data_IF_473907494247
#
_entry.id   IF_473907494247
#
_cell.length_a   1.000
_cell.length_b   1.000
_cell.length_c   1.000
_cell.angle_alpha   90.00
_cell.angle_beta   90.00
_cell.angle_gamma   90.00
#
_symmetry.space_group_name_H-M   'P 1'
#
loop_
_entity.id
_entity.type
_entity.pdbx_description
1 polymer ?
#
# COMPACT_ATOMS: atom_id res chain seq x y z
N UNK A 1 -5.60 -35.32 -1.89
CA UNK A 1 -5.26 -34.55 -3.68
C UNK A 1 -4.19 -34.76 -4.17
N UNK A 2 -3.79 -35.18 -5.40
CA UNK A 2 -2.64 -34.85 -5.74
C UNK A 2 -2.46 -33.32 -5.97
N UNK A 3 -1.33 -32.56 -5.11
CA UNK A 3 -0.97 -31.45 -5.33
C UNK A 3 -0.30 -31.60 -6.56
N UNK A 4 -0.39 -30.54 -7.59
CA UNK A 4 -0.07 -30.79 -9.24
C UNK A 4 1.31 -30.32 -8.71
N UNK A 5 2.60 -31.20 -8.96
CA UNK A 5 3.89 -31.34 -8.81
C UNK A 5 4.59 -30.12 -9.45
N UNK A 6 3.98 -29.71 -10.89
CA UNK A 6 4.61 -28.49 -11.86
C UNK A 6 3.51 -27.34 -11.90
N UNK A 7 4.08 -26.64 -12.30
CA UNK A 7 3.42 -25.61 -13.37
C UNK A 7 3.71 -25.83 -14.52
N UNK A 8 2.64 -26.20 -15.44
CA UNK A 8 2.76 -26.61 -16.80
C UNK A 8 2.27 -25.24 -17.89
N UNK A 9 3.41 -24.99 -19.22
CA UNK A 9 3.22 -24.25 -19.38
C UNK A 9 2.96 -24.61 -20.90
N UNK A 10 1.92 -24.75 -22.05
CA UNK A 10 2.11 -25.12 -23.25
C UNK A 10 1.87 -23.66 -24.37
N UNK A 11 2.64 -24.15 -25.60
CA UNK A 11 2.80 -23.49 -26.42
C UNK A 11 2.36 -21.72 -26.09
N UNK A 12 3.59 -21.55 -25.27
CA UNK A 12 4.03 -20.61 -25.15
C UNK A 12 4.52 -19.60 -26.09
N UNK A 13 4.15 -18.40 -26.79
CA UNK A 13 4.00 -17.37 -27.73
C UNK A 13 4.64 -16.14 -27.28
N UNK A 14 4.69 -15.79 -26.53
CA UNK A 14 4.70 -14.49 -26.37
C UNK A 14 6.12 -13.34 -26.86
N UNK A 15 5.75 -12.57 -27.29
CA UNK A 15 6.73 -11.63 -27.71
C UNK A 15 8.08 -12.92 -29.01
N UNK A 16 8.85 -13.24 -28.29
CA UNK A 16 10.34 -13.86 -29.39
C UNK A 16 10.34 -15.39 -29.11
N UNK A 17 8.93 -15.94 -28.17
CA UNK A 17 9.14 -17.78 -27.46
C UNK A 17 8.66 -18.61 -28.93
N UNK A 18 9.07 -19.11 -29.01
CA UNK A 18 8.43 -19.89 -30.70
C UNK A 18 7.44 -21.59 -30.08
N UNK A 19 6.55 -21.04 -29.65
CA UNK A 19 5.73 -21.85 -29.18
C UNK A 19 6.34 -23.19 -28.31
N UNK A 20 6.85 -22.86 -26.98
CA UNK A 20 7.70 -23.47 -26.15
C UNK A 20 6.62 -23.94 -24.87
N UNK A 21 6.87 -25.45 -24.94
CA UNK A 21 5.66 -26.28 -23.73
C UNK A 21 7.52 -26.40 -23.00
N UNK A 22 7.02 -25.59 -21.29
CA UNK A 22 7.97 -25.59 -20.06
C UNK A 22 7.04 -26.45 -19.07
N UNK A 23 7.42 -27.66 -18.34
CA UNK A 23 7.63 -27.65 -17.03
C UNK A 23 8.14 -27.11 -15.89
N UNK A 24 7.77 -26.15 -14.75
CA UNK A 24 8.28 -25.60 -13.97
C UNK A 24 8.05 -26.12 -12.62
N UNK A 25 8.84 -26.90 -11.63
CA UNK A 25 9.05 -27.54 -10.43
C UNK A 25 8.35 -26.78 -9.82
N UNK A 26 7.22 -27.28 -8.87
CA UNK A 26 6.78 -26.64 -7.58
C UNK A 26 7.38 -26.10 -6.34
N UNK A 27 7.34 -25.48 -5.93
CA UNK A 27 7.74 -25.08 -3.96
C UNK A 27 9.67 -25.33 -4.57
N UNK A 28 10.37 -25.10 -5.71
CA UNK A 28 11.57 -25.16 -5.68
C UNK A 28 12.44 -23.84 -5.94
N UNK A 29 12.99 -23.14 -5.75
CA UNK A 29 13.83 -22.16 -6.50
C UNK A 29 14.32 -22.57 -8.04
N UNK A 30 13.61 -21.65 -8.87
CA UNK A 30 14.42 -21.93 -9.90
C UNK A 30 14.63 -20.72 -11.15
N UNK A 31 15.47 -20.75 -11.60
CA UNK A 31 16.43 -20.02 -12.00
C UNK A 31 16.64 -20.37 -13.79
N UNK A 32 15.55 -19.12 -14.66
CA UNK A 32 15.76 -18.98 -15.56
C UNK A 32 16.49 -18.47 -16.27
N UNK A 33 17.82 -19.09 -17.04
CA UNK A 33 18.74 -18.38 -17.59
C UNK A 33 19.01 -18.81 -19.31
N UNK A 34 19.97 -17.84 -19.75
CA UNK A 34 20.27 -17.28 -21.24
C UNK A 34 20.67 -16.54 -21.63
N UNK A 35 21.19 -16.60 -22.65
CA UNK A 35 21.79 -14.94 -23.32
C UNK A 35 20.78 -13.92 -23.31
N UNK A 36 21.51 -12.39 -23.95
CA UNK A 36 20.08 -11.57 -23.36
C UNK A 36 19.40 -11.90 -24.45
N UNK A 37 18.02 -11.30 -24.48
CA UNK A 37 16.78 -11.82 -25.75
C UNK A 37 16.18 -12.99 -26.17
N UNK A 38 17.34 -13.87 -25.20
CA UNK A 38 16.74 -15.08 -25.61
C UNK A 38 15.23 -15.77 -25.09
N UNK A 39 14.39 -14.13 -24.64
CA UNK A 39 12.87 -14.73 -24.42
C UNK A 39 12.96 -15.13 -22.84
N UNK A 40 13.64 -15.35 -21.80
CA UNK A 40 13.87 -15.13 -20.76
C UNK A 40 12.29 -14.45 -19.63
N UNK A 41 12.68 -13.12 -20.05
CA UNK A 41 11.57 -12.38 -19.91
C UNK A 41 9.85 -12.70 -20.35
N UNK A 42 10.05 -12.92 -21.38
CA UNK A 42 9.09 -13.14 -22.02
C UNK A 42 8.17 -14.00 -21.03
N UNK A 43 8.84 -15.55 -20.76
CA UNK A 43 8.34 -16.43 -20.16
C UNK A 43 8.21 -16.30 -18.59
N UNK A 44 8.83 -15.36 -18.13
CA UNK A 44 8.74 -15.06 -16.35
C UNK A 44 7.96 -13.97 -16.14
N UNK A 45 8.16 -13.23 -16.96
CA UNK A 45 7.07 -11.58 -16.47
C UNK A 45 5.53 -11.50 -17.44
N UNK A 46 6.10 -11.78 -19.05
CA UNK A 46 5.47 -11.57 -19.81
C UNK A 46 4.05 -12.68 -20.17
N UNK A 47 4.24 -13.91 -19.66
CA UNK A 47 3.57 -15.01 -19.76
C UNK A 47 3.29 -15.36 -18.56
N UNK A 48 4.35 -15.91 -17.71
CA UNK A 48 3.61 -16.54 -16.52
C UNK A 48 3.02 -15.32 -15.56
N UNK A 49 3.59 -14.62 -15.22
CA UNK A 49 3.45 -13.29 -14.05
C UNK A 49 1.88 -12.76 -14.83
N UNK A 50 1.77 -12.67 -16.02
CA UNK A 50 0.60 -11.62 -16.89
C UNK A 50 -0.57 -12.68 -16.38
N UNK A 51 -0.22 -14.05 -16.87
CA UNK A 51 -1.27 -14.87 -16.45
C UNK A 51 -1.69 -15.02 -15.24
N UNK A 52 -0.53 -15.02 -14.00
CA UNK A 52 -0.94 -15.10 -13.12
C UNK A 52 -1.52 -13.82 -12.20
N UNK A 53 -1.27 -12.55 -12.72
CA UNK A 53 -1.82 -11.79 -12.12
C UNK A 53 -3.61 -11.62 -12.95
N UNK A 54 -3.87 -11.69 -14.10
CA UNK A 54 -4.92 -11.60 -15.05
C UNK A 54 -6.00 -12.95 -13.77
N UNK A 55 -5.45 -14.24 -13.89
CA UNK A 55 -6.45 -15.28 -13.14
C UNK A 55 -6.53 -14.81 -11.78
N UNK A 56 -5.74 -13.87 -10.95
CA UNK A 56 -5.68 -13.15 -9.50
C UNK A 56 -7.00 -12.07 -9.77
N UNK A 57 -6.90 -11.07 -10.88
CA UNK A 57 -7.99 -10.15 -11.00
C UNK A 57 -9.17 -10.43 -11.68
N UNK A 58 -9.73 -11.72 -12.14
CA UNK A 58 -10.95 -12.54 -12.19
C UNK A 58 -11.27 -13.02 -11.22
N UNK A 59 -10.48 -13.59 -9.80
CA UNK A 59 -11.09 -13.25 -8.32
C UNK A 59 -12.28 -12.35 -7.92
N UNK A 60 -11.97 -11.30 -8.27
CA UNK A 60 -12.52 -10.17 -7.85
C UNK A 60 -13.60 -9.74 -8.15
N UNK A 61 -15.01 -9.00 -7.31
CA UNK A 61 -16.39 -9.27 -8.13
C UNK A 61 -16.35 -8.32 -9.51
N UNK A 62 -17.72 -8.45 -10.10
CA UNK A 62 -17.80 -8.09 -11.37
C UNK A 62 -17.69 -6.49 -11.68
N UNK A 63 -17.87 -5.62 -10.48
CA UNK A 63 -17.93 -4.26 -10.49
C UNK A 63 -16.54 -3.69 -10.43
N UNK A 64 -15.56 -4.73 -9.69
CA UNK A 64 -14.37 -4.14 -9.71
C UNK A 64 -13.29 -4.84 -10.75
N UNK A 65 -13.72 -5.67 -11.55
CA UNK A 65 -12.83 -6.14 -12.64
C UNK A 65 -13.30 -5.32 -13.82
N UNK A 66 -14.21 -3.97 -13.62
CA UNK A 66 -14.42 -2.86 -14.80
C UNK A 66 -13.30 -1.88 -14.44
N UNK A 67 -12.74 -1.59 -13.48
CA UNK A 67 -11.86 -0.44 -13.11
C UNK A 67 -10.75 -1.20 -12.84
N UNK A 68 -10.40 -2.59 -13.09
CA UNK A 68 -8.82 -3.31 -12.96
C UNK A 68 -8.34 -2.93 -14.64
N UNK A 69 -9.04 -3.39 -15.29
CA UNK A 69 -9.05 -3.04 -16.61
C UNK A 69 -8.98 -4.83 -16.84
N UNK A 70 -9.41 -4.83 -18.29
CA UNK A 70 -8.50 -6.25 -19.18
C UNK A 70 -7.44 -6.41 -18.82
N UNK A 71 -6.17 -7.47 -18.26
CA UNK A 71 -5.15 -7.37 -18.58
C UNK A 71 -5.06 -8.64 -19.96
N UNK A 72 -4.44 -8.15 -20.89
CA UNK A 72 -4.35 -8.67 -22.18
C UNK A 72 -4.11 -10.28 -21.59
N UNK A 73 -4.75 -11.45 -22.28
CA UNK A 73 -4.47 -12.75 -22.08
C UNK A 73 -2.90 -12.70 -22.93
N UNK A 74 -2.10 -13.24 -22.23
CA UNK A 74 -0.48 -13.75 -23.17
C UNK A 74 -0.91 -14.82 -24.17
N UNK A 75 -0.42 -15.02 -25.05
CA UNK A 75 -0.33 -15.69 -26.18
C UNK A 75 0.46 -17.11 -25.71
N UNK A 76 -0.31 -17.88 -25.05
CA UNK A 76 -0.46 -19.09 -24.19
C UNK A 76 -1.22 -19.99 -24.64
N UNK A 77 -0.72 -21.37 -25.23
CA UNK A 77 -2.58 -22.50 -25.11
C UNK A 77 -2.84 -22.65 -23.83
N UNK A 78 -2.13 -23.32 -22.94
CA UNK A 78 -2.66 -23.41 -21.20
C UNK A 78 -1.68 -23.10 -20.26
N UNK A 79 -2.07 -23.07 -18.98
CA UNK A 79 -1.17 -23.12 -18.28
C UNK A 79 -1.98 -23.85 -17.07
N UNK A 80 -1.45 -24.54 -16.36
CA UNK A 80 -1.93 -25.42 -14.94
C UNK A 80 -0.89 -25.40 -13.89
N UNK A 81 -0.97 -25.28 -12.82
CA UNK A 81 -0.86 -25.16 -11.83
C UNK A 81 -0.03 -24.00 -11.32
N UNK A 82 -0.66 -23.10 -11.72
CA UNK A 82 -0.10 -21.29 -11.18
C UNK A 82 -0.73 -21.12 -10.36
N UNK A 83 -0.10 -20.36 -9.27
CA UNK A 83 -0.37 -19.79 -7.87
C UNK A 83 -0.74 -18.76 -8.25
N UNK A 84 -0.91 -17.78 -6.87
CA UNK A 84 -0.87 -16.19 -7.27
C UNK A 84 0.51 -16.31 -7.33
N UNK A 85 0.29 -15.15 -7.87
CA UNK A 85 1.79 -14.78 -8.63
C UNK A 85 2.02 -13.42 -7.79
N UNK A 86 3.47 -13.21 -7.87
CA UNK A 86 4.13 -11.61 -7.48
C UNK A 86 5.25 -11.58 -8.20
N UNK A 87 5.12 -10.49 -8.85
CA UNK A 87 6.45 -9.58 -9.54
C UNK A 87 7.76 -9.03 -8.62
N UNK A 88 8.80 -9.44 -8.52
CA UNK A 88 9.37 -8.57 -7.66
C UNK A 88 11.22 -8.19 -8.89
N UNK A 89 10.24 -6.77 -9.10
CA UNK A 89 11.06 -6.10 -9.89
C UNK A 89 12.05 -5.14 -9.54
N UNK A 90 13.30 -4.86 -10.12
CA UNK A 90 13.64 -3.51 -10.28
C UNK A 90 12.97 -1.99 -10.95
N UNK A 91 12.07 -2.21 -10.60
CA UNK A 91 11.45 -0.98 -11.11
C UNK A 91 11.66 0.12 -9.81
N UNK A 92 12.34 1.26 -10.50
CA UNK A 92 12.28 2.56 -9.87
C UNK A 92 11.43 2.66 -8.29
N UNK A 93 11.79 3.15 -7.36
CA UNK A 93 10.66 3.28 -6.05
C UNK A 93 10.26 4.57 -6.36
N UNK A 94 9.34 5.12 -6.27
CA UNK A 94 8.18 6.10 -6.68
C UNK A 94 9.16 7.85 -5.75
N UNK A 95 9.65 8.14 -6.98
CA UNK A 95 10.55 9.90 -5.82
C UNK A 95 10.06 10.50 -5.47
N UNK A 96 8.81 9.83 -4.16
CA UNK A 96 8.22 10.95 -3.46
C UNK A 96 9.34 11.45 -2.29
N UNK A 97 9.65 12.96 -1.85
CA UNK A 97 10.79 13.20 -0.92
C UNK A 97 9.44 12.71 0.35
N UNK A 98 8.65 12.25 0.41
CA UNK A 98 8.06 11.81 1.88
C UNK A 98 7.99 9.97 1.90
N UNK A 99 9.08 9.54 0.92
CA UNK A 99 9.29 8.37 0.73
C UNK A 99 10.04 7.63 1.36
N UNK A 100 10.36 7.30 2.78
CA UNK A 100 11.22 6.72 3.25
C UNK A 100 11.52 5.10 3.77
N UNK A 101 12.97 4.48 3.91
CA UNK A 101 12.77 3.11 3.74
C UNK A 101 11.63 2.65 5.02
N UNK A 102 11.35 3.58 6.16
CA UNK A 102 10.35 3.28 7.35
C UNK A 102 8.79 3.52 6.87
N UNK A 103 8.69 3.90 5.45
CA UNK A 103 7.36 4.40 5.09
C UNK A 103 7.05 3.28 4.18
N UNK A 104 8.39 2.50 3.69
CA UNK A 104 7.51 1.85 2.41
C UNK A 104 7.40 0.62 2.81
N UNK A 105 8.45 0.36 4.47
CA UNK A 105 8.08 -1.03 5.23
C UNK A 105 6.75 -1.40 6.17
N UNK A 106 6.15 -0.16 5.99
CA UNK A 106 4.51 -0.27 7.31
C UNK A 106 5.81 0.16 8.44
N UNK A 107 7.25 0.24 9.20
CA UNK A 107 7.81 0.12 10.33
C UNK A 107 7.31 1.20 10.64
N UNK A 108 7.70 2.34 10.04
CA UNK A 108 6.71 4.35 10.64
C UNK A 108 5.39 4.15 11.19
N UNK A 109 4.46 3.45 10.65
CA UNK A 109 3.23 3.27 11.14
C UNK A 109 3.10 2.46 12.02
N UNK A 110 3.74 1.31 12.85
CA UNK A 110 4.10 1.24 13.83
C UNK A 110 4.70 1.93 14.90
N UNK A 111 6.25 2.28 14.47
CA UNK A 111 6.68 3.08 15.46
C UNK A 111 5.68 4.61 15.98
N UNK A 112 5.23 4.85 15.19
CA UNK A 112 3.86 6.04 15.46
C UNK A 112 2.78 5.45 16.34
N UNK A 113 2.40 4.40 16.28
CA UNK A 113 1.52 3.68 17.39
C UNK A 113 2.28 3.76 18.56
N UNK A 114 3.46 2.78 18.62
CA UNK A 114 4.11 3.15 19.58
C UNK A 114 4.54 4.39 20.56
N UNK A 115 5.00 5.12 19.72
CA UNK A 115 5.33 6.80 20.39
C UNK A 115 3.90 7.14 21.34
N UNK A 116 3.02 7.07 20.27
CA UNK A 116 1.61 7.74 21.02
C UNK A 116 0.96 6.71 21.85
N UNK A 117 1.31 5.39 21.93
CA UNK A 117 0.76 4.26 23.33
C UNK A 117 1.49 4.52 24.83
N UNK A 118 2.80 4.53 24.31
CA UNK A 118 3.93 4.41 25.22
C UNK A 118 4.96 5.36 25.73
N UNK A 119 5.00 6.36 24.67
CA UNK A 119 5.58 7.27 25.39
C UNK A 119 4.93 8.52 26.11
N UNK A 120 5.90 8.76 26.64
CA UNK A 120 6.01 10.09 27.42
C UNK A 120 6.18 11.17 26.72
N UNK A 121 5.50 12.49 26.39
CA UNK A 121 5.98 13.61 26.01
C UNK A 121 6.19 14.68 26.47
N UNK A 122 7.35 15.53 25.87
CA UNK A 122 8.04 16.62 26.65
C UNK A 122 8.30 17.56 25.94
N UNK A 123 7.95 18.88 26.90
CA UNK A 123 8.12 20.31 25.78
C UNK A 123 9.25 20.44 25.32
N UNK A 124 9.46 20.76 23.86
CA UNK A 124 10.59 20.72 23.04
C UNK A 124 11.33 22.72 22.98
N UNK A 125 10.37 23.78 23.93
CA UNK A 125 10.81 24.35 24.28
C UNK A 125 11.32 24.40 26.26
N UNK A 126 11.22 23.56 26.93
CA UNK A 126 11.25 24.18 28.07
C UNK A 126 11.79 21.94 28.93
N UNK A 127 11.68 21.29 27.85
CA UNK A 127 12.43 19.85 28.28
C UNK A 127 11.37 19.18 29.56
N UNK A 128 10.23 20.06 29.96
CA UNK A 128 9.13 19.58 30.71
C UNK A 128 8.32 18.38 30.08
N UNK A 129 7.89 17.48 31.12
CA UNK A 129 7.01 16.64 30.81
C UNK A 129 5.57 17.36 30.40
N UNK A 130 4.81 16.89 29.57
CA UNK A 130 3.93 17.89 28.70
C UNK A 130 2.76 16.96 30.15
N UNK A 131 1.84 17.67 30.62
CA UNK A 131 0.43 17.61 31.40
C UNK A 131 -0.62 17.63 30.79
N UNK A 132 -1.74 17.67 31.34
CA UNK A 132 -3.41 17.55 30.86
C UNK A 132 -3.58 18.95 31.66
N UNK A 133 -3.80 19.67 31.19
CA UNK A 133 -4.46 21.11 31.73
C UNK A 133 -6.19 21.38 31.79
N UNK A 134 -6.95 21.84 33.23
CA UNK A 134 -7.85 22.33 33.39
C UNK A 134 -8.57 22.74 32.58
N UNK A 135 -10.15 23.33 32.44
CA UNK A 135 -10.47 24.58 31.77
C UNK A 135 -10.11 26.07 32.58
N UNK A 136 -10.14 25.86 34.27
CA UNK A 136 -9.80 27.03 35.30
C UNK A 136 -8.18 27.19 34.74
N UNK A 137 -7.31 26.16 34.51
CA UNK A 137 -5.10 26.76 34.61
C UNK A 137 -5.57 27.03 33.02
N UNK A 138 -6.16 26.84 31.80
CA UNK A 138 -6.63 27.49 30.72
C UNK A 138 -6.94 28.32 30.15
N UNK A 139 -7.91 28.59 31.48
CA UNK A 139 -8.20 30.51 31.27
C UNK A 139 -7.29 31.27 32.24
N UNK A 140 -6.85 30.75 33.33
CA UNK A 140 -6.08 31.55 33.87
C UNK A 140 -4.56 32.13 32.82
N UNK A 141 -4.09 30.98 32.34
CA UNK A 141 -3.23 31.07 31.24
C UNK A 141 -3.29 32.14 30.27
N UNK A 142 -4.45 31.76 29.44
CA UNK A 142 -5.15 32.87 28.32
C UNK A 142 -5.04 34.82 29.29
N UNK A 143 -5.70 34.61 30.61
CA UNK A 143 -5.76 36.16 31.01
C UNK A 143 -4.27 36.50 31.79
N UNK A 144 -3.50 35.47 32.19
CA UNK A 144 -2.20 36.13 32.43
C UNK A 144 -1.27 36.45 30.77
N UNK A 145 -1.05 35.25 30.42
CA UNK A 145 0.05 35.74 29.00
C UNK A 145 -0.60 36.58 27.86
N UNK A 146 -2.03 37.05 27.84
CA UNK A 146 -2.50 37.86 26.84
C UNK A 146 -2.82 39.03 27.30
N UNK A 147 -2.91 39.70 28.90
CA UNK A 147 -3.32 40.81 29.44
C UNK A 147 -3.21 41.98 28.42
N UNK A 148 -3.99 42.67 28.10
CA UNK A 148 -4.29 43.68 27.46
C UNK A 148 -3.68 43.29 26.11
N UNK A 149 -3.51 42.19 25.11
CA UNK A 149 -3.27 41.94 23.88
C UNK A 149 -4.79 41.86 23.15
N UNK A 150 -5.00 42.29 22.12
CA UNK A 150 -6.33 41.51 21.28
C UNK A 150 -5.88 40.95 20.74
N UNK A 151 -6.54 39.68 20.88
CA UNK A 151 -6.86 37.44 20.84
C UNK A 151 -7.91 37.88 20.06
N UNK A 152 -7.63 36.94 19.39
CA UNK A 152 -8.70 35.84 18.59
C UNK A 152 -9.46 34.57 19.19
N UNK A 153 -10.24 34.46 19.57
CA UNK A 153 -10.60 33.10 20.26
C UNK A 153 -11.22 31.94 19.45
N UNK A 154 -10.66 30.98 18.90
CA UNK A 154 -11.49 30.35 17.38
C UNK A 154 -11.68 29.10 18.59
N UNK A 155 -12.24 28.18 17.91
CA UNK A 155 -12.97 26.97 18.32
C UNK A 155 -13.13 25.81 17.29
N UNK A 156 -11.97 24.98 17.05
CA UNK A 156 -11.89 24.21 16.13
C UNK A 156 -12.70 22.94 16.25
N UNK A 157 -14.02 22.87 15.99
CA UNK A 157 -15.05 21.88 16.49
C UNK A 157 -14.67 20.81 15.79
N UNK A 158 -14.37 20.55 14.00
CA UNK A 158 -13.76 19.22 13.55
C UNK A 158 -12.42 19.42 13.17
N UNK A 159 -11.66 18.50 13.65
CA UNK A 159 -10.12 18.20 13.27
C UNK A 159 -9.59 16.84 12.58
N UNK A 160 -9.73 17.15 11.42
CA UNK A 160 -9.14 15.95 10.22
C UNK A 160 -9.97 15.03 10.31
N UNK A 161 -11.28 15.47 10.77
CA UNK A 161 -12.13 13.86 10.39
C UNK A 161 -13.64 13.91 9.41
N UNK A 162 -13.46 13.32 8.74
CA UNK A 162 -14.50 13.20 7.31
C UNK A 162 -15.90 12.59 8.46
N UNK A 163 -16.75 13.45 7.66
CA UNK A 163 -18.30 13.37 7.88
C UNK A 163 -19.01 14.55 6.98
N UNK A 164 -20.37 14.08 7.25
CA UNK A 164 -20.87 14.98 7.37
C UNK A 164 -21.51 16.31 8.29
N UNK A 165 -21.83 16.99 8.88
CA UNK A 165 -21.58 18.08 9.95
C UNK A 165 -22.72 19.23 9.64
N UNK A 166 -23.78 18.97 8.73
CA UNK A 166 -24.68 20.22 8.98
C UNK A 166 -25.85 20.28 10.22
N UNK A 167 -25.90 19.28 10.88
CA UNK A 167 -26.57 18.88 12.40
C UNK A 167 -25.61 19.93 12.88
N UNK A 168 -24.80 19.37 13.36
CA UNK A 168 -23.65 20.07 14.04
C UNK A 168 -23.58 22.04 14.01
N UNK A 169 -23.39 22.21 12.76
CA UNK A 169 -23.67 23.95 12.10
C UNK A 169 -24.83 24.18 13.03
N UNK A 170 -26.09 23.91 12.22
CA UNK A 170 -27.47 23.95 12.41
C UNK A 170 -27.68 24.39 14.09
N UNK A 171 -27.19 22.94 15.04
CA UNK A 171 -27.15 23.56 16.34
C UNK A 171 -26.22 24.49 16.85
N UNK A 172 -25.31 24.92 16.83
CA UNK A 172 -24.71 25.94 17.11
C UNK A 172 -24.78 27.53 16.48
N UNK A 173 -25.82 27.20 15.35
CA UNK A 173 -26.02 28.87 14.93
C UNK A 173 -27.45 29.06 15.39
N UNK A 174 -27.89 28.53 16.21
CA UNK A 174 -28.83 28.82 17.19
C UNK A 174 -28.24 29.24 18.88
#
# INVERSE_FOLDING_TARGET
>A
MNKEEYIEIYGAREHNLKNIDVKIPREKLVVITGLSGSGKSSLAFDTIYAEGQRRYIETFSAYARQFLGGLERPDVDKIDGLSPVISIEQKTTNKSPRSTVGTITEIYDFLRLLYARASDAYSYNTDQLMVSYSDEQIKELILGDFNNKKIVVLAPLIKSRKGHYRELFQQISK
#
